data_IF_773365881102
#
_entry.id   IF_773365881102
#
_cell.length_a   1.000
_cell.length_b   1.000
_cell.length_c   1.000
_cell.angle_alpha   90.00
_cell.angle_beta   90.00
_cell.angle_gamma   90.00
#
_symmetry.space_group_name_H-M   'P 1'
#
loop_
_entity.id
_entity.type
_entity.pdbx_description
1 polymer ?
#
# COMPACT_ATOMS: atom_id res chain seq x y z
N UNK A 1 -18.34 -12.99 4.32
CA UNK A 1 -17.32 -13.25 5.75
C UNK A 1 -16.02 -12.97 5.28
N UNK A 2 -15.42 -11.79 5.86
CA UNK A 2 -13.63 -11.67 5.79
C UNK A 2 -12.87 -12.21 6.21
N UNK A 3 -12.33 -13.05 5.51
CA UNK A 3 -11.15 -14.00 6.19
C UNK A 3 -10.12 -13.46 7.12
N UNK A 4 -10.45 -11.94 7.50
CA UNK A 4 -9.34 -11.19 8.52
C UNK A 4 -10.21 -10.79 9.93
N UNK A 5 -9.45 -10.94 10.94
CA UNK A 5 -9.10 -9.95 12.22
C UNK A 5 -9.86 -8.90 12.57
N UNK A 6 -11.13 -8.46 12.04
CA UNK A 6 -11.71 -6.97 12.40
C UNK A 6 -10.54 -5.61 13.40
N UNK A 7 -9.90 -6.42 14.77
CA UNK A 7 -8.63 -6.24 15.26
C UNK A 7 -7.89 -5.88 14.81
N UNK A 8 -7.20 -6.38 14.06
CA UNK A 8 -6.02 -6.48 13.62
C UNK A 8 -5.39 -5.05 13.35
N UNK A 9 -4.50 -4.50 13.57
CA UNK A 9 -3.84 -3.22 13.79
C UNK A 9 -3.73 -2.65 12.09
N UNK A 10 -3.50 -3.47 11.05
CA UNK A 10 -3.83 -3.01 9.89
C UNK A 10 -5.02 -3.18 9.18
N UNK A 11 -6.25 -3.58 9.85
CA UNK A 11 -7.44 -3.73 8.99
C UNK A 11 -7.98 -2.50 9.60
N UNK A 12 -7.70 -1.99 11.16
CA UNK A 12 -8.12 -0.72 11.80
C UNK A 12 -7.59 0.20 10.83
N UNK A 13 -6.46 0.31 10.47
CA UNK A 13 -5.53 1.37 10.29
C UNK A 13 -5.89 1.73 8.86
N UNK A 14 -6.04 0.60 8.34
CA UNK A 14 -6.65 0.85 6.63
C UNK A 14 -7.95 1.89 6.80
N UNK A 15 -8.71 1.07 7.43
CA UNK A 15 -10.56 1.53 7.94
C UNK A 15 -10.37 3.38 8.03
N UNK A 16 -9.61 3.49 8.97
CA UNK A 16 -9.43 4.73 9.30
C UNK A 16 -8.33 5.54 8.53
N UNK A 17 -7.66 5.34 7.22
CA UNK A 17 -7.16 5.90 6.15
C UNK A 17 -8.37 6.76 5.15
N UNK A 18 -8.49 7.65 4.99
CA UNK A 18 -9.15 8.96 4.30
C UNK A 18 -7.71 8.44 2.65
N UNK A 19 -8.37 7.09 2.47
CA UNK A 19 -7.60 6.90 1.11
C UNK A 19 -7.92 7.81 0.04
N UNK A 20 -9.39 8.07 -0.45
CA UNK A 20 -9.65 8.63 -1.33
C UNK A 20 -9.03 10.43 -0.90
N UNK A 21 -8.98 11.07 0.06
CA UNK A 21 -8.59 12.49 0.31
C UNK A 21 -6.69 12.31 0.09
N UNK A 22 -6.59 10.96 0.29
CA UNK A 22 -5.03 11.39 0.20
C UNK A 22 -4.60 10.90 -1.34
N UNK A 23 -4.93 9.95 -2.25
CA UNK A 23 -4.98 10.30 -3.53
C UNK A 23 -5.33 11.40 -3.87
N UNK A 24 -6.33 12.27 -4.17
CA UNK A 24 -6.39 13.31 -4.51
C UNK A 24 -5.16 14.15 -4.54
N UNK A 25 -5.01 14.70 -2.88
CA UNK A 25 -4.17 15.53 -2.82
C UNK A 25 -2.71 15.01 -3.33
N UNK A 26 -2.37 13.39 -3.15
CA UNK A 26 -1.10 13.22 -3.94
C UNK A 26 -1.28 13.60 -5.74
N UNK A 27 -2.34 13.03 -5.80
CA UNK A 27 -2.55 13.74 -7.61
C UNK A 27 -2.92 15.18 -8.26
N UNK A 28 -3.20 15.62 -7.00
CA UNK A 28 -3.33 17.27 -7.16
C UNK A 28 -2.17 18.42 -6.83
N UNK A 29 -0.53 17.92 -6.29
CA UNK A 29 0.64 18.38 -6.23
C UNK A 29 1.61 17.25 -7.36
N UNK A 30 1.18 16.21 -7.94
CA UNK A 30 1.72 15.12 -8.81
C UNK A 30 0.57 14.89 -10.04
N UNK A 31 0.31 15.87 -11.06
CA UNK A 31 -0.28 15.72 -12.01
C UNK A 31 0.32 14.65 -12.85
N UNK A 32 -0.20 13.64 -13.47
CA UNK A 32 0.16 12.55 -14.85
C UNK A 32 1.22 13.14 -15.57
N UNK A 33 2.06 13.16 -15.26
CA UNK A 33 3.02 13.51 -16.64
C UNK A 33 2.63 12.63 -17.64
N UNK A 34 2.55 12.83 -19.22
CA UNK A 34 2.32 11.93 -20.23
C UNK A 34 3.76 10.87 -20.93
N UNK A 35 4.12 10.36 -19.17
CA UNK A 35 5.41 9.33 -19.16
C UNK A 35 4.70 7.67 -18.90
N UNK A 36 4.49 7.13 -20.16
CA UNK A 36 4.46 5.69 -20.89
C UNK A 36 4.82 4.59 -19.85
N UNK A 37 4.91 5.24 -18.48
CA UNK A 37 4.26 3.25 -17.41
C UNK A 37 3.45 3.44 -16.82
N UNK A 38 2.56 1.96 -16.64
CA UNK A 38 1.23 2.39 -15.99
C UNK A 38 2.30 2.89 -14.43
N UNK A 39 1.40 4.15 -14.22
CA UNK A 39 1.58 4.73 -13.29
C UNK A 39 1.19 4.03 -12.04
N UNK A 40 2.45 3.24 -10.89
CA UNK A 40 2.23 2.92 -9.68
C UNK A 40 0.84 3.75 -9.27
N UNK A 41 -0.05 3.10 -8.48
CA UNK A 41 -1.34 3.58 -8.08
C UNK A 41 -0.85 4.42 -6.87
N UNK A 42 -1.09 5.30 -6.57
CA UNK A 42 -0.52 6.77 -5.62
C UNK A 42 -0.83 6.01 -4.42
N UNK A 43 -1.88 5.16 -4.02
CA UNK A 43 -2.66 4.41 -2.49
C UNK A 43 -1.33 3.56 -2.35
N UNK A 44 -0.75 3.12 -3.41
CA UNK A 44 0.35 1.72 -3.12
C UNK A 44 1.30 2.81 -2.51
N UNK A 45 2.23 3.54 -3.28
CA UNK A 45 2.79 4.74 -3.10
C UNK A 45 3.14 4.96 -1.21
N UNK A 46 1.61 5.33 -1.31
CA UNK A 46 1.46 6.59 0.23
C UNK A 46 1.73 5.26 0.98
N UNK A 47 0.75 4.12 0.86
CA UNK A 47 0.46 2.98 1.94
C UNK A 47 1.80 1.99 2.04
N UNK A 48 2.93 2.42 0.59
CA UNK A 48 4.37 1.70 1.19
C UNK A 48 5.12 2.31 2.30
N UNK A 49 5.40 3.82 1.68
CA UNK A 49 5.91 5.19 2.49
C UNK A 49 5.16 4.79 4.59
N UNK A 50 4.07 4.69 4.22
CA UNK A 50 3.31 4.50 5.71
C UNK A 50 4.07 3.60 6.41
N UNK A 51 3.87 2.19 5.76
CA UNK A 51 4.47 0.85 6.47
C UNK A 51 5.90 1.31 6.87
N UNK A 52 6.79 1.55 5.90
CA UNK A 52 8.14 1.96 6.13
C UNK A 52 8.57 2.24 7.23
N UNK A 53 8.06 4.02 7.17
CA UNK A 53 7.90 4.34 8.96
C UNK A 53 7.55 3.95 9.83
N UNK A 54 6.26 3.41 9.66
CA UNK A 54 5.61 2.86 11.05
C UNK A 54 6.04 1.64 11.57
N UNK A 55 7.43 0.99 10.77
CA UNK A 55 7.51 -0.83 11.25
C UNK A 55 9.20 -0.02 11.03
N UNK A 56 9.57 0.77 10.87
CA UNK A 56 11.20 1.66 10.70
C UNK A 56 11.88 0.44 9.93
N UNK A 57 12.14 0.20 8.58
CA UNK A 57 12.41 -0.61 7.72
C UNK A 57 12.91 0.09 6.70
N UNK A 58 13.75 -0.70 5.89
CA UNK A 58 14.62 -0.44 5.00
C UNK A 58 13.46 -0.58 3.73
N UNK A 59 13.39 -0.37 2.62
CA UNK A 59 12.59 -0.37 1.30
C UNK A 59 12.59 -1.98 0.62
N UNK A 60 13.65 -2.61 0.46
CA UNK A 60 13.85 -4.28 0.47
C UNK A 60 12.85 -4.65 1.45
N UNK A 61 13.43 -4.72 2.66
CA UNK A 61 12.66 -5.00 4.01
C UNK A 61 11.04 -5.06 4.10
N UNK A 62 10.85 -3.86 3.83
CA UNK A 62 9.09 -3.29 3.65
C UNK A 62 8.62 -4.06 2.43
N UNK A 63 9.29 -4.47 1.20
CA UNK A 63 8.75 -5.01 0.25
C UNK A 63 8.68 -6.89 0.76
N UNK A 64 9.68 -7.45 1.48
CA UNK A 64 9.60 -8.58 2.11
C UNK A 64 8.49 -8.84 2.92
N UNK A 65 8.15 -7.50 4.02
CA UNK A 65 7.29 -7.75 4.69
C UNK A 65 5.81 -7.37 4.38
N UNK A 66 5.53 -6.93 3.38
CA UNK A 66 4.70 -6.69 2.30
C UNK A 66 4.25 -8.25 1.85
N UNK A 67 4.90 -8.61 1.00
CA UNK A 67 4.67 -10.14 0.52
C UNK A 67 4.79 -11.49 1.75
N UNK A 68 5.07 -11.22 2.52
CA UNK A 68 4.71 -12.11 3.49
C UNK A 68 3.93 -12.39 4.53
N UNK A 69 3.55 -10.64 4.75
CA UNK A 69 2.10 -10.63 6.09
C UNK A 69 0.74 -10.04 4.92
N UNK A 70 -0.51 -11.09 4.72
CA UNK A 70 -1.26 -10.93 4.29
C UNK A 70 -2.54 -9.77 4.93
N UNK A 71 -1.83 -9.04 6.25
CA UNK A 71 -2.83 -8.26 6.64
C UNK A 71 -1.73 -6.87 6.00
N UNK A 72 -0.52 -6.74 5.44
CA UNK A 72 -0.44 -6.00 4.89
C UNK A 72 -0.96 -5.80 3.86
N UNK A 73 -0.67 -6.64 3.02
CA UNK A 73 -1.46 -7.18 1.36
C UNK A 73 -3.12 -6.87 1.63
N UNK A 74 -3.58 -7.20 2.69
CA UNK A 74 -5.30 -6.19 2.86
C UNK A 74 -5.27 -5.11 2.94
N UNK A 75 -3.49 -4.21 3.84
CA UNK A 75 -4.24 -2.68 3.94
C UNK A 75 -3.93 -2.05 2.63
N UNK A 76 -3.46 -3.01 1.56
CA UNK A 76 -3.39 -2.12 0.28
C UNK A 76 -4.74 -1.97 -0.73
N UNK A 77 -5.73 -3.09 -0.01
CA UNK A 77 -6.97 -3.27 -0.67
C UNK A 77 -6.88 -4.21 -1.82
N UNK A 78 -5.87 -5.34 -1.98
CA UNK A 78 -5.72 -6.65 -2.05
C UNK A 78 -6.65 -7.34 -1.56
N UNK A 79 -7.59 -7.83 -2.73
CA UNK A 79 -8.94 -9.29 -2.08
C UNK A 79 -8.70 -10.31 -1.72
N UNK A 80 -7.14 -10.46 -2.69
CA UNK A 80 -6.63 -11.70 -2.55
C UNK A 80 -5.62 -12.05 -2.20
N UNK A 81 -4.64 -13.06 -1.98
CA UNK A 81 -3.26 -12.72 -1.46
C UNK A 81 -2.72 -13.08 -3.12
N UNK A 82 -1.40 -12.41 -3.11
CA UNK A 82 -0.83 -12.10 -4.35
C UNK A 82 0.95 -11.55 -4.12
N UNK A 83 1.37 -13.15 -4.33
CA UNK A 83 2.70 -13.42 -3.82
C UNK A 83 3.70 -12.45 -5.18
N UNK A 84 3.27 -12.08 -6.33
CA UNK A 84 3.73 -11.26 -7.05
C UNK A 84 3.52 -9.30 -7.13
N UNK A 85 2.85 -9.25 -6.37
CA UNK A 85 1.88 -7.87 -6.67
C UNK A 85 2.90 -6.53 -5.95
N UNK A 86 3.67 -6.89 -5.22
CA UNK A 86 4.84 -5.93 -4.80
C UNK A 86 6.00 -5.74 -4.97
N UNK A 87 6.16 -6.41 -5.88
CA UNK A 87 7.68 -6.66 -6.91
C UNK A 87 7.61 -5.12 -7.83
N UNK A 88 6.62 -4.45 -8.15
CA UNK A 88 6.69 -3.33 -8.70
C UNK A 88 6.39 -1.69 -7.79
N UNK A 89 6.78 -2.22 -6.44
CA UNK A 89 6.95 -1.06 -5.57
C UNK A 89 8.49 -0.11 -5.32
N UNK A 90 9.87 -1.35 -5.71
CA UNK A 90 10.44 -0.85 -5.91
C UNK A 90 10.94 -0.55 -7.21
N UNK A 91 10.93 0.35 -7.46
CA UNK A 91 11.18 0.99 -8.56
C UNK A 91 13.13 0.67 -8.86
#
# INVERSE_FOLDING_TARGET
>A
MSFFDPSNRWVVLSARILWDDLVNLFNKYHPAKSTSRPGLNPGILIGAVMIKHLLNLDDHETVEQITENIYLQYFFGYSTYIKEAVASISC
#
